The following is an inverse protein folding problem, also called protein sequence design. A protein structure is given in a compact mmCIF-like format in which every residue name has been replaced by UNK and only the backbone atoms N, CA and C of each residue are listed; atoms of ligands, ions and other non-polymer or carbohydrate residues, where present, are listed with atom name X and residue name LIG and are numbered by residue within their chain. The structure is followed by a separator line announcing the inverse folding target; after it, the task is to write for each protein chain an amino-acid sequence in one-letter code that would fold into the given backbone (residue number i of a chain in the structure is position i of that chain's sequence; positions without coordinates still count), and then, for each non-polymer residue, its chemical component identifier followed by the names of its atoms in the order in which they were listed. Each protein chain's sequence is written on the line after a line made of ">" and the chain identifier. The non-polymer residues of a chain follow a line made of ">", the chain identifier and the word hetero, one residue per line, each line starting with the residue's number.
data_IF_209814383800
#
_entry.id   IF_209814383800
#
_cell.length_a   1.000
_cell.length_b   1.000
_cell.length_c   1.000
_cell.angle_alpha   90.00
_cell.angle_beta   90.00
_cell.angle_gamma   90.00
#
_symmetry.space_group_name_H-M   'P 1'
#
loop_
_entity.id
_entity.type
_entity.pdbx_description
1 polymer ?
#
# COMPACT_ATOMS: atom_id res chain seq x y z
N UNK A 1 -13.44 17.37 89.96
CA UNK A 1 -12.36 17.11 89.32
C UNK A 1 -11.90 16.84 87.72
N UNK A 2 -11.37 17.02 87.20
CA UNK A 2 -10.40 17.65 85.61
C UNK A 2 -11.66 18.01 84.48
N UNK A 3 -11.57 18.90 84.16
CA UNK A 3 -11.22 19.30 82.71
C UNK A 3 -10.06 19.77 82.38
N UNK A 4 -9.55 19.20 81.10
CA UNK A 4 -8.37 19.11 80.33
C UNK A 4 -8.21 20.17 79.86
N UNK A 5 -6.32 20.47 79.90
CA UNK A 5 -5.68 21.72 79.91
C UNK A 5 -5.43 21.33 78.24
N UNK A 6 -6.30 21.28 76.91
CA UNK A 6 -6.28 21.79 75.60
C UNK A 6 -5.24 22.92 75.26
N UNK A 7 -5.82 24.38 75.67
CA UNK A 7 -5.42 25.73 75.23
C UNK A 7 -3.90 26.01 75.13
N UNK A 8 -3.24 25.38 76.35
CA UNK A 8 -1.67 26.03 76.33
C UNK A 8 -1.03 25.57 75.14
N UNK A 9 -1.05 24.46 74.43
CA UNK A 9 -0.36 23.53 73.45
C UNK A 9 -0.97 24.83 72.08
N UNK A 10 -2.30 25.21 71.66
CA UNK A 10 -2.73 26.24 71.28
C UNK A 10 -2.45 27.39 71.06
N UNK A 11 -1.88 27.73 71.67
CA UNK A 11 -1.22 29.41 71.95
C UNK A 11 0.26 29.30 71.70
N UNK A 12 1.11 28.10 71.61
CA UNK A 12 2.03 28.04 71.12
C UNK A 12 2.45 27.43 69.57
N UNK A 13 1.54 27.17 68.97
CA UNK A 13 1.32 27.23 67.65
C UNK A 13 0.69 28.54 67.02
N UNK A 14 -0.03 29.19 67.74
CA UNK A 14 -0.38 30.80 66.84
C UNK A 14 0.77 31.74 67.02
N UNK A 15 1.82 31.57 68.18
CA UNK A 15 2.81 32.34 67.76
C UNK A 15 3.75 32.40 66.95
N UNK A 16 3.58 31.38 65.90
CA UNK A 16 4.78 30.90 65.08
C UNK A 16 4.04 31.22 63.63
N UNK A 17 2.98 31.43 63.62
CA UNK A 17 1.74 32.01 62.78
C UNK A 17 2.02 33.65 62.51
N UNK A 18 3.05 33.60 62.71
CA UNK A 18 3.45 35.44 61.95
C UNK A 18 2.94 35.28 60.28
N UNK A 19 1.95 35.66 60.02
CA UNK A 19 1.63 35.69 58.60
C UNK A 19 2.67 36.39 57.81
N UNK A 20 4.09 35.07 57.55
CA UNK A 20 4.89 35.56 56.01
C UNK A 20 3.66 36.13 55.35
N UNK A 21 3.50 37.31 55.32
CA UNK A 21 3.09 37.99 54.22
C UNK A 21 4.29 37.66 53.26
N UNK A 22 3.96 36.59 52.48
CA UNK A 22 4.78 36.33 51.07
C UNK A 22 4.22 37.42 49.94
N UNK A 23 4.94 38.68 50.06
CA UNK A 23 4.91 39.66 49.13
C UNK A 23 5.47 39.04 48.28
N UNK A 24 4.98 38.85 47.22
CA UNK A 24 4.76 38.86 45.52
C UNK A 24 5.17 39.98 44.82
N UNK A 25 6.54 40.39 45.85
CA UNK A 25 7.21 41.38 45.57
C UNK A 25 7.48 41.10 43.87
N UNK A 26 6.86 40.42 42.85
CA UNK A 26 7.19 39.89 41.56
C UNK A 26 6.97 40.91 40.94
N UNK A 27 7.87 41.80 40.19
CA UNK A 27 7.25 42.93 39.26
C UNK A 27 6.52 42.29 38.39
N UNK A 28 5.47 42.90 37.98
CA UNK A 28 4.71 42.86 36.83
C UNK A 28 5.01 42.70 35.41
N UNK A 29 6.73 43.18 35.30
CA UNK A 29 7.42 42.56 34.28
C UNK A 29 7.42 41.06 33.85
N UNK A 30 7.50 39.94 34.98
CA UNK A 30 8.01 38.47 34.11
C UNK A 30 6.93 38.50 34.02
N UNK A 31 5.48 38.14 34.12
CA UNK A 31 3.95 37.97 33.76
C UNK A 31 4.24 38.74 32.37
N UNK A 32 4.56 39.92 32.59
CA UNK A 32 4.02 40.91 31.16
C UNK A 32 4.80 40.44 30.06
N UNK A 33 6.38 40.30 30.20
CA UNK A 33 7.28 38.95 29.28
C UNK A 33 6.86 38.10 29.20
N UNK A 34 6.29 37.76 29.30
CA UNK A 34 5.66 36.06 29.15
C UNK A 34 4.37 36.07 28.77
N UNK A 35 3.21 36.77 29.01
CA UNK A 35 2.71 37.24 28.17
C UNK A 35 2.99 37.79 26.27
N UNK A 36 3.90 38.77 26.44
CA UNK A 36 4.19 39.17 25.07
C UNK A 36 5.20 37.76 24.45
N UNK A 37 6.00 36.92 25.33
CA UNK A 37 6.19 35.70 24.78
C UNK A 37 4.96 34.83 24.02
N UNK A 38 3.77 34.71 24.56
CA UNK A 38 2.83 34.04 24.11
C UNK A 38 2.46 34.58 23.18
N UNK A 39 2.20 36.06 22.70
CA UNK A 39 1.62 35.96 22.20
C UNK A 39 2.74 36.28 20.81
N UNK A 40 3.78 36.42 20.88
CA UNK A 40 4.31 36.53 19.51
C UNK A 40 4.52 35.03 19.13
N UNK A 41 4.38 34.37 19.58
CA UNK A 41 4.26 32.03 19.77
C UNK A 41 3.09 32.24 19.34
N UNK A 42 2.01 32.56 19.29
CA UNK A 42 0.80 32.43 18.75
C UNK A 42 0.74 33.07 17.36
N UNK A 43 1.49 34.23 16.91
CA UNK A 43 1.50 34.94 16.20
C UNK A 43 2.24 34.15 15.03
N UNK A 44 3.14 33.87 15.51
CA UNK A 44 4.41 32.69 14.73
C UNK A 44 3.65 31.65 14.65
N UNK A 45 2.77 30.69 15.12
CA UNK A 45 2.00 29.55 14.30
C UNK A 45 0.95 30.03 13.57
N UNK A 46 0.18 31.09 13.44
CA UNK A 46 -0.67 31.62 12.74
C UNK A 46 0.11 32.05 11.44
N UNK A 47 1.64 32.76 11.49
CA UNK A 47 1.63 33.09 10.03
C UNK A 47 2.09 31.90 9.55
N UNK A 48 3.16 30.96 10.56
CA UNK A 48 3.71 29.83 9.57
C UNK A 48 2.69 29.23 8.81
N UNK A 49 1.33 28.68 9.50
CA UNK A 49 -0.18 28.18 8.88
C UNK A 49 -0.49 29.18 7.30
N UNK A 50 -0.41 30.21 7.64
CA UNK A 50 -0.96 31.02 6.49
C UNK A 50 0.22 31.25 5.42
N UNK A 51 1.12 31.30 5.54
CA UNK A 51 2.47 31.03 4.73
C UNK A 51 2.77 29.50 4.15
N UNK A 52 1.90 28.68 4.55
CA UNK A 52 2.03 27.40 3.99
C UNK A 52 1.28 27.41 2.68
N UNK A 53 2.49 27.16 1.17
CA UNK A 53 1.59 27.06 0.16
C UNK A 53 0.58 26.29 0.16
N UNK A 54 -0.83 26.65 -0.99
CA UNK A 54 -1.81 25.59 -0.69
C UNK A 54 -1.34 24.37 -1.28
N UNK A 55 -1.95 23.11 -0.80
CA UNK A 55 -1.09 21.58 -1.34
C UNK A 55 -1.80 21.84 -2.48
N UNK A 56 -1.11 21.16 -3.58
CA UNK A 56 -1.15 20.53 -5.06
C UNK A 56 -2.73 20.38 -4.74
N UNK A 57 -3.20 20.58 -5.53
CA UNK A 57 -4.69 19.95 -5.79
C UNK A 57 -5.00 19.29 -7.36
N UNK A 58 -3.98 19.28 -8.32
CA UNK A 58 -3.97 18.69 -9.12
C UNK A 58 -3.72 17.00 -9.06
N UNK A 59 -4.73 16.12 -9.78
CA UNK A 59 -4.84 14.75 -9.67
C UNK A 59 -3.34 14.38 -9.70
N UNK A 60 -3.27 13.08 -8.90
CA UNK A 60 -4.35 12.19 -8.10
C UNK A 60 -4.12 12.94 -6.88
N UNK A 61 -5.67 12.98 -6.34
CA UNK A 61 -6.25 13.78 -5.14
C UNK A 61 -6.26 12.77 -3.96
N UNK A 62 -6.70 13.29 -2.59
CA UNK A 62 -6.97 12.14 -1.51
C UNK A 62 -8.09 11.12 -1.89
N UNK A 63 -9.33 11.69 -2.79
CA UNK A 63 -10.93 11.25 -3.05
C UNK A 63 -10.11 10.49 -4.09
N UNK A 64 -9.16 10.09 -4.85
CA UNK A 64 -8.30 9.51 -6.28
C UNK A 64 -8.41 7.87 -5.80
N UNK A 65 -8.16 6.94 -6.62
CA UNK A 65 -8.06 5.41 -6.29
C UNK A 65 -7.67 5.30 -8.11
N UNK A 66 -6.31 5.21 -8.23
CA UNK A 66 -5.60 4.85 -9.08
C UNK A 66 -4.80 3.81 -9.21
N UNK A 67 -4.75 2.96 -10.03
CA UNK A 67 -3.99 1.41 -10.68
C UNK A 67 -2.90 1.24 -11.66
N UNK A 68 -2.01 1.32 -11.14
CA UNK A 68 -0.42 1.04 -12.58
C UNK A 68 -0.44 -0.54 -12.23
N UNK A 69 -0.16 -1.14 -13.85
CA UNK A 69 0.54 -2.33 -13.18
C UNK A 69 2.24 -1.78 -13.05
N UNK A 70 3.05 -2.71 -12.39
CA UNK A 70 4.43 -2.74 -12.30
C UNK A 70 5.29 -3.91 -12.73
N UNK A 71 6.20 -3.83 -12.73
CA UNK A 71 7.26 -4.79 -12.84
C UNK A 71 8.88 -4.54 -12.61
N UNK A 72 9.61 -4.82 -12.06
CA UNK A 72 11.72 -5.19 -12.38
C UNK A 72 11.81 -6.24 -13.49
N UNK A 73 12.06 -5.56 -14.37
CA UNK A 73 12.52 -6.68 -15.46
C UNK A 73 14.04 -6.41 -15.92
N UNK A 74 14.82 -7.31 -14.92
CA UNK A 74 16.12 -7.69 -14.43
C UNK A 74 16.39 -9.04 -14.76
N UNK A 75 17.86 -8.63 -15.02
CA UNK A 75 18.65 -10.35 -15.54
C UNK A 75 19.75 -10.68 -14.54
N UNK A 76 19.16 -11.92 -14.36
CA UNK A 76 20.43 -12.69 -13.89
C UNK A 76 22.06 -12.16 -14.18
N UNK A 77 22.74 -11.82 -13.05
CA UNK A 77 24.24 -11.80 -13.49
C UNK A 77 24.90 -12.95 -14.02
N UNK A 78 24.50 -13.87 -13.34
CA UNK A 78 25.18 -15.43 -13.74
C UNK A 78 25.28 -15.81 -15.20
N UNK A 79 23.72 -15.95 -15.11
CA UNK A 79 23.27 -16.53 -16.45
C UNK A 79 22.48 -15.64 -17.71
N UNK A 80 22.43 -14.47 -17.57
CA UNK A 80 22.04 -13.29 -18.26
C UNK A 80 20.30 -13.89 -18.80
N UNK A 81 19.88 -14.64 -17.99
CA UNK A 81 18.50 -14.71 -17.84
C UNK A 81 17.42 -12.87 -17.97
N UNK A 82 16.88 -12.72 -18.35
CA UNK A 82 16.02 -11.84 -18.26
C UNK A 82 15.10 -12.18 -17.73
N UNK A 83 14.06 -11.51 -16.57
CA UNK A 83 13.21 -11.97 -15.61
C UNK A 83 12.47 -11.08 -14.92
N UNK A 84 10.74 -11.31 -14.74
CA UNK A 84 9.82 -10.22 -14.33
C UNK A 84 10.41 -10.61 -12.51
N UNK A 85 10.75 -9.37 -11.68
CA UNK A 85 10.69 -9.51 -10.36
C UNK A 85 9.40 -8.29 -9.99
N UNK A 86 8.77 -8.74 -8.39
CA UNK A 86 7.84 -7.98 -7.84
C UNK A 86 8.18 -7.68 -6.49
N UNK A 87 7.34 -7.21 -5.96
CA UNK A 87 7.71 -6.45 -4.67
C UNK A 87 6.66 -7.42 -3.85
N UNK A 88 6.97 -7.75 -2.80
CA UNK A 88 6.14 -8.51 -1.65
C UNK A 88 5.66 -7.68 -0.53
N UNK A 89 4.26 -8.12 0.03
CA UNK A 89 3.71 -7.66 1.02
C UNK A 89 2.40 -6.82 0.82
N UNK A 90 1.09 -6.78 1.36
CA UNK A 90 0.41 -6.24 1.31
C UNK A 90 0.59 -4.67 1.46
N UNK A 91 1.66 -4.27 2.46
CA UNK A 91 1.46 -2.91 3.07
C UNK A 91 0.25 -2.81 4.11
N UNK A 92 -0.78 -3.54 4.02
CA UNK A 92 -2.30 -2.87 4.72
C UNK A 92 -2.66 -4.33 5.85
N UNK A 93 -1.36 -4.92 6.14
CA UNK A 93 -1.63 -6.07 7.09
C UNK A 93 -2.93 -6.13 8.44
N UNK A 94 -4.37 -6.84 8.25
CA UNK A 94 -5.22 -6.10 9.10
C UNK A 94 -4.79 -7.28 10.51
N UNK A 95 -5.07 -7.18 11.52
CA UNK A 95 -5.18 -8.48 12.83
C UNK A 95 -6.37 -8.69 12.19
N UNK A 96 -7.07 -9.75 13.25
CA UNK A 96 -8.32 -10.55 13.45
C UNK A 96 -9.74 -9.11 13.52
N UNK A 97 -8.92 -8.25 14.66
CA UNK A 97 -9.70 -7.31 14.29
C UNK A 97 -10.16 -6.13 13.45
N UNK A 98 -9.52 -6.16 12.35
CA UNK A 98 -9.39 -4.97 11.29
C UNK A 98 -8.21 -4.01 11.33
N UNK A 99 -7.37 -3.72 12.57
CA UNK A 99 -6.82 -2.86 12.70
C UNK A 99 -5.38 -3.23 11.84
N UNK A 100 -4.38 -2.23 11.00
CA UNK A 100 -3.39 -2.39 10.69
C UNK A 100 -2.30 -2.99 11.50
N UNK A 101 -1.64 -3.94 11.53
CA UNK A 101 -0.31 -4.32 12.28
C UNK A 101 1.15 -4.39 11.96
N UNK A 102 0.87 -4.29 10.50
CA UNK A 102 2.44 -4.03 9.90
C UNK A 102 2.29 -2.91 9.28
N UNK A 103 3.01 -1.77 10.52
CA UNK A 103 2.71 -0.43 10.58
C UNK A 103 3.71 0.04 9.67
N UNK A 104 4.00 -0.13 7.94
CA UNK A 104 5.40 0.81 7.24
C UNK A 104 5.05 2.18 7.44
N UNK A 105 6.10 2.94 8.00
CA UNK A 105 5.70 4.37 8.88
C UNK A 105 5.44 5.16 6.92
N UNK A 106 5.54 4.66 5.86
CA UNK A 106 5.62 5.19 4.39
C UNK A 106 4.47 5.44 3.53
N UNK A 107 3.53 3.96 3.67
CA UNK A 107 2.48 3.40 3.31
C UNK A 107 1.57 4.34 4.56
N UNK A 108 1.84 4.66 5.81
CA UNK A 108 0.68 5.49 6.28
C UNK A 108 0.73 6.54 5.84
N UNK A 109 1.72 7.03 5.51
CA UNK A 109 1.96 8.78 5.20
C UNK A 109 1.42 8.55 4.03
N UNK A 110 1.26 7.74 2.83
CA UNK A 110 0.85 7.96 1.17
C UNK A 110 -0.14 7.09 1.40
N UNK A 111 -0.62 6.14 1.99
CA UNK A 111 -1.91 5.08 0.68
C UNK A 111 -1.20 4.68 -0.18
N UNK A 112 -0.14 4.27 -0.17
CA UNK A 112 0.57 3.60 -1.61
C UNK A 112 1.05 2.38 -1.59
N UNK A 113 0.41 1.47 -2.43
CA UNK A 113 1.01 0.05 -1.73
C UNK A 113 0.66 -0.74 -3.08
N UNK A 114 0.75 -2.19 -2.87
CA UNK A 114 0.35 -3.29 -4.03
C UNK A 114 0.33 -4.49 -3.21
N UNK A 115 -0.75 -5.46 -4.25
CA UNK A 115 -0.99 -6.42 -2.93
C UNK A 115 -0.51 -8.08 -2.90
N UNK A 116 0.75 -7.73 -3.62
CA UNK A 116 1.55 -8.82 -3.91
C UNK A 116 0.73 -9.41 -5.61
N UNK A 117 -0.22 -8.68 -6.51
CA UNK A 117 -0.81 -8.92 -7.33
C UNK A 117 0.06 -7.93 -9.00
N UNK A 118 1.06 -7.15 -8.24
CA UNK A 118 2.04 -6.68 -9.58
C UNK A 118 1.13 -5.28 -9.88
N UNK A 119 0.38 -4.81 -9.02
CA UNK A 119 -0.46 -3.58 -9.25
C UNK A 119 0.10 -2.31 -8.22
N UNK A 120 0.23 -1.60 -8.64
CA UNK A 120 0.43 -0.51 -7.60
C UNK A 120 -0.72 0.13 -7.68
N UNK A 121 -2.00 0.56 -6.24
CA UNK A 121 -2.48 1.08 -5.99
C UNK A 121 -2.41 2.04 -5.56
N UNK A 122 -2.71 2.91 -6.01
CA UNK A 122 -2.70 4.50 -5.37
C UNK A 122 -4.01 5.16 -4.24
N UNK A 123 -4.10 5.63 -3.66
CA UNK A 123 -4.96 5.94 -3.12
C UNK A 123 -4.68 7.03 -2.22
N UNK A 124 -4.18 8.33 -2.16
CA UNK A 124 -3.76 9.06 -1.16
C UNK A 124 -4.23 9.04 0.04
N UNK A 125 -3.66 8.72 0.92
CA UNK A 125 -4.21 9.58 2.14
C UNK A 125 -4.20 10.82 2.82
N UNK A 126 -2.77 11.52 2.01
CA UNK A 126 -1.80 13.08 2.48
C UNK A 126 -1.19 13.48 1.36
N UNK A 127 -1.43 14.95 1.29
CA UNK A 127 -0.51 15.56 0.30
C UNK A 127 1.13 14.76 -0.21
N UNK A 128 1.42 13.95 0.54
CA UNK A 128 2.63 13.22 0.00
C UNK A 128 2.68 12.61 -0.85
N UNK A 129 1.36 11.69 -1.46
CA UNK A 129 0.82 10.96 -2.46
C UNK A 129 0.42 11.78 -3.52
N UNK A 130 -0.29 12.95 -3.44
CA UNK A 130 -0.79 14.15 -4.10
C UNK A 130 -0.35 14.80 -5.52
N UNK A 131 -0.73 14.96 -6.38
CA UNK A 131 -0.23 15.90 -7.57
C UNK A 131 1.10 16.01 -7.77
N UNK A 132 1.94 16.94 -8.17
CA UNK A 132 2.95 16.73 -8.27
C UNK A 132 4.21 16.07 -7.44
N UNK A 133 3.56 15.21 -6.22
CA UNK A 133 4.60 14.32 -5.42
C UNK A 133 3.96 13.03 -5.51
N UNK A 134 2.98 13.06 -6.59
CA UNK A 134 3.02 11.57 -7.05
C UNK A 134 3.66 11.00 -7.64
N UNK A 135 4.97 10.44 -7.38
CA UNK A 135 6.25 9.95 -8.18
C UNK A 135 6.46 8.45 -7.67
N UNK A 136 7.39 8.03 -8.69
CA UNK A 136 7.28 6.56 -8.67
C UNK A 136 8.29 6.36 -7.44
N UNK A 137 8.87 7.42 -7.11
CA UNK A 137 9.57 7.04 -6.13
C UNK A 137 8.62 6.50 -4.70
N UNK A 138 7.51 7.13 -4.56
CA UNK A 138 6.78 6.86 -3.28
C UNK A 138 6.02 5.67 -3.11
N UNK A 139 5.78 5.16 -4.42
CA UNK A 139 5.69 3.84 -4.15
C UNK A 139 6.80 2.68 -3.43
N UNK A 140 7.62 3.01 -4.17
CA UNK A 140 8.87 2.53 -3.89
C UNK A 140 9.78 2.26 -2.46
N UNK A 141 9.70 3.97 -2.04
CA UNK A 141 9.71 4.42 -0.84
C UNK A 141 9.15 3.09 0.50
N UNK A 142 7.72 3.20 -0.31
CA UNK A 142 7.00 1.97 0.62
C UNK A 142 7.11 0.59 1.21
N UNK A 143 8.11 0.02 0.17
CA UNK A 143 8.91 -0.89 0.34
C UNK A 143 10.44 -1.37 0.52
N UNK A 144 11.06 0.41 0.66
CA UNK A 144 12.02 0.44 0.83
C UNK A 144 13.30 -0.10 -0.09
N UNK A 145 12.63 -0.11 -1.27
CA UNK A 145 13.48 0.26 -2.76
C UNK A 145 14.53 1.40 -2.94
N UNK A 146 15.67 1.55 -3.07
CA UNK A 146 16.34 2.51 -3.76
C UNK A 146 16.54 2.15 -5.13
N UNK A 147 16.05 3.21 -6.29
CA UNK A 147 16.06 3.22 -7.47
C UNK A 147 16.86 4.79 -7.84
N UNK A 148 18.44 4.95 -7.85
CA UNK A 148 18.71 5.66 -8.50
C UNK A 148 19.29 6.07 -10.13
N UNK A 149 19.98 7.06 -10.54
CA UNK A 149 20.46 6.95 -12.59
C UNK A 149 20.87 5.62 -12.56
N UNK A 150 21.40 5.54 -12.12
CA UNK A 150 22.15 3.83 -12.29
C UNK A 150 22.42 2.68 -11.23
N UNK A 151 21.92 2.71 -9.92
CA UNK A 151 21.31 1.87 -9.10
C UNK A 151 20.47 1.50 -9.11
N UNK A 152 19.71 0.01 -9.09
CA UNK A 152 18.60 -0.50 -8.51
C UNK A 152 18.99 -1.61 -6.55
N UNK A 153 18.61 -0.90 -5.78
CA UNK A 153 19.10 -2.19 -4.64
C UNK A 153 17.81 -2.17 -3.84
N UNK A 154 17.25 -3.29 -3.87
CA UNK A 154 16.32 -4.22 -3.25
C UNK A 154 16.82 -4.14 -1.70
N UNK A 155 15.95 -4.14 -0.64
CA UNK A 155 16.33 -4.72 0.84
C UNK A 155 16.16 -5.93 0.80
N UNK A 156 16.34 -6.50 2.18
CA UNK A 156 17.10 -7.92 2.25
C UNK A 156 15.54 -8.43 2.19
N UNK A 157 14.47 -7.69 2.71
CA UNK A 157 13.06 -8.21 2.39
C UNK A 157 12.62 -8.46 1.15
N UNK A 158 13.52 -7.73 -0.11
CA UNK A 158 12.68 -8.04 -1.18
C UNK A 158 13.39 -8.70 -2.20
N UNK A 159 13.49 -9.47 -3.08
CA UNK A 159 14.07 -9.73 -4.06
C UNK A 159 15.34 -10.70 -3.85
N UNK A 160 15.12 -10.86 -1.96
CA UNK A 160 16.80 -11.55 -1.61
C UNK A 160 17.89 -10.67 -1.34
N UNK A 161 17.46 -8.73 -1.34
CA UNK A 161 18.49 -7.92 -0.90
C UNK A 161 19.60 -7.95 -2.55
N UNK A 162 18.94 -8.02 -3.60
CA UNK A 162 19.76 -7.92 -4.67
C UNK A 162 19.66 -6.74 -5.19
N UNK A 163 21.24 -6.19 -5.47
CA UNK A 163 21.68 -4.90 -6.23
C UNK A 163 22.06 -5.30 -7.75
N UNK A 164 21.96 -3.86 -8.18
CA UNK A 164 22.35 -3.90 -9.84
C UNK A 164 22.42 -2.36 -9.86
N UNK A 165 24.13 -2.66 -10.54
CA UNK A 165 24.75 -1.23 -10.58
C UNK A 165 25.55 -0.92 -11.83
N UNK A 166 24.93 -0.17 -12.64
CA UNK A 166 25.60 0.09 -14.31
C UNK A 166 26.90 0.18 -13.94
N UNK A 167 27.75 -1.10 -15.15
CA UNK A 167 29.30 -0.78 -15.30
C UNK A 167 29.98 -1.65 -13.87
N UNK A 168 28.99 -1.95 -12.95
CA UNK A 168 29.80 -3.40 -12.08
C UNK A 168 28.93 -4.49 -11.99
N UNK A 169 27.37 -4.27 -11.97
CA UNK A 169 26.43 -5.84 -12.38
C UNK A 169 26.66 -5.78 -13.65
N UNK A 170 27.26 -7.08 -14.60
CA UNK A 170 27.49 -7.33 -16.10
C UNK A 170 26.02 -8.31 -15.87
N UNK A 171 25.46 -8.69 -17.21
CA UNK A 171 24.06 -9.45 -17.60
C UNK A 171 24.60 -10.85 -17.95
N UNK A 172 24.80 -11.94 -17.93
CA UNK A 172 25.47 -12.88 -18.44
C UNK A 172 26.73 -12.42 -18.88
N UNK A 173 27.71 -11.87 -18.71
CA UNK A 173 28.69 -11.03 -18.91
C UNK A 173 28.80 -10.01 -19.83
N UNK A 174 27.30 -8.92 -20.19
CA UNK A 174 27.22 -8.09 -21.32
C UNK A 174 27.12 -6.69 -20.33
N UNK A 175 27.01 -5.78 -20.57
CA UNK A 175 27.19 -4.59 -20.07
C UNK A 175 25.41 -4.47 -20.18
N UNK A 176 25.00 -3.42 -18.80
CA UNK A 176 23.53 -3.56 -18.79
C UNK A 176 23.46 -2.07 -18.15
N UNK A 177 22.02 -1.71 -18.54
CA UNK A 177 21.66 -0.72 -17.88
C UNK A 177 20.32 0.14 -17.30
N UNK A 178 20.11 0.88 -16.71
CA UNK A 178 18.86 1.30 -16.01
C UNK A 178 17.99 1.88 -16.97
N UNK A 179 17.02 1.63 -17.16
CA UNK A 179 15.64 2.14 -17.94
C UNK A 179 13.93 1.89 -17.08
N UNK A 180 13.50 3.14 -17.14
CA UNK A 180 12.17 2.59 -16.91
C UNK A 180 11.46 3.12 -17.59
N UNK A 181 9.89 2.07 -18.74
CA UNK A 181 9.52 2.22 -19.37
C UNK A 181 8.18 2.50 -19.50
N UNK A 182 7.51 3.63 -19.24
CA UNK A 182 6.34 4.15 -19.11
C UNK A 182 4.99 3.96 -20.27
N UNK A 183 3.75 3.58 -19.89
CA UNK A 183 2.77 3.68 -20.65
C UNK A 183 2.21 4.45 -20.01
N UNK A 184 1.15 5.15 -20.66
CA UNK A 184 0.06 5.96 -20.58
C UNK A 184 -1.37 5.36 -20.24
N UNK A 185 -1.26 4.14 -20.81
CA UNK A 185 -2.60 3.35 -20.26
C UNK A 185 -2.26 2.17 -21.05
N UNK A 186 -2.76 1.07 -20.33
CA UNK A 186 -2.91 -0.58 -20.28
C UNK A 186 -2.97 -0.73 -22.18
N UNK A 187 -4.05 -0.41 -22.45
CA UNK A 187 -4.13 -0.34 -23.67
C UNK A 187 -3.44 -0.12 -24.54
N UNK A 188 -2.29 0.90 -24.63
CA UNK A 188 -1.44 1.79 -25.80
C UNK A 188 -0.70 0.44 -26.14
N UNK A 189 -0.90 0.62 -27.71
CA UNK A 189 0.02 -0.80 -28.60
C UNK A 189 1.45 0.03 -28.81
N UNK A 190 1.84 1.22 -28.49
CA UNK A 190 3.33 1.62 -28.85
C UNK A 190 4.31 1.15 -28.05
N UNK A 191 5.58 1.58 -27.75
CA UNK A 191 6.60 1.08 -26.96
C UNK A 191 6.50 2.06 -25.37
N UNK A 192 5.85 2.96 -25.08
CA UNK A 192 5.81 3.72 -23.94
C UNK A 192 7.04 4.45 -24.49
N UNK A 193 7.00 5.47 -22.88
CA UNK A 193 8.44 6.53 -22.85
C UNK A 193 9.27 5.96 -21.93
N UNK A 194 10.67 6.27 -22.50
CA UNK A 194 11.63 5.37 -21.98
C UNK A 194 12.31 6.66 -21.15
N UNK A 195 12.45 6.38 -19.77
CA UNK A 195 13.36 6.80 -19.06
C UNK A 195 14.45 6.48 -18.82
N UNK A 196 15.93 7.09 -18.81
CA UNK A 196 17.03 6.82 -18.22
C UNK A 196 17.53 7.54 -17.12
N UNK A 197 17.05 8.16 -16.41
CA UNK A 197 17.39 9.10 -15.71
C UNK A 197 16.21 9.56 -14.73
N UNK A 198 16.61 10.71 -13.67
CA UNK A 198 15.17 10.89 -12.83
C UNK A 198 14.11 10.32 -12.32
N UNK A 199 14.61 8.88 -11.96
CA UNK A 199 13.58 7.40 -11.86
C UNK A 199 12.53 7.61 -10.99
N UNK A 200 12.99 8.17 -9.69
CA UNK A 200 12.35 9.06 -8.50
C UNK A 200 11.42 9.74 -8.82
N UNK A 201 11.42 10.58 -9.83
CA UNK A 201 10.53 11.85 -10.08
C UNK A 201 9.47 11.22 -10.95
N UNK A 202 9.55 10.30 -11.78
CA UNK A 202 8.68 9.98 -12.63
C UNK A 202 7.22 9.97 -12.13
N UNK A 203 6.69 11.23 -12.71
CA UNK A 203 5.36 10.94 -12.32
C UNK A 203 3.86 10.18 -12.09
N UNK A 204 3.32 9.66 -11.56
CA UNK A 204 2.05 9.18 -11.45
C UNK A 204 0.97 9.92 -12.38
N UNK A 205 0.62 9.98 -13.34
CA UNK A 205 -0.20 11.18 -13.87
C UNK A 205 -1.45 10.97 -13.97
N UNK A 206 -1.56 9.41 -14.26
CA UNK A 206 -3.02 9.23 -14.10
C UNK A 206 -3.68 7.68 -14.02
N UNK A 207 -4.63 7.22 -14.15
CA UNK A 207 -4.76 5.61 -13.91
C UNK A 207 -4.70 5.13 -15.07
N UNK A 208 -4.39 3.85 -15.04
CA UNK A 208 -4.33 2.61 -15.91
C UNK A 208 -2.48 2.87 -16.51
N UNK A 209 -1.68 3.54 -15.66
CA UNK A 209 -0.67 3.38 -16.46
C UNK A 209 0.19 2.05 -16.21
N UNK A 210 1.29 1.54 -16.92
CA UNK A 210 2.34 1.16 -16.59
C UNK A 210 3.85 1.49 -16.43
N UNK A 211 4.59 0.44 -15.72
CA UNK A 211 5.90 1.15 -15.18
C UNK A 211 6.45 -0.36 -15.48
N UNK A 212 7.56 -0.33 -16.54
CA UNK A 212 8.62 -1.69 -16.37
C UNK A 212 9.44 -0.92 -15.64
N UNK A 213 10.47 -1.51 -14.44
CA UNK A 213 11.62 -0.93 -14.42
C UNK A 213 12.34 -1.90 -14.96
N UNK A 214 13.49 -1.76 -15.76
CA UNK A 214 14.55 -2.77 -16.35
C UNK A 214 16.29 -2.65 -15.48
N UNK A 215 17.00 -3.82 -15.76
CA UNK A 215 18.28 -3.74 -15.60
C UNK A 215 18.28 -4.55 -16.47
N UNK A 216 18.71 -4.08 -17.68
CA UNK A 216 18.91 -5.26 -19.60
C UNK A 216 19.69 -4.59 -20.17
N UNK A 217 20.33 -5.31 -20.87
CA UNK A 217 21.50 -4.81 -22.04
C UNK A 217 20.71 -3.92 -23.07
N UNK A 218 21.38 -3.32 -23.90
CA UNK A 218 20.80 -1.95 -24.40
C UNK A 218 19.46 -2.16 -25.33
N UNK A 219 19.81 -3.86 -26.00
CA UNK A 219 18.99 -4.21 -27.23
C UNK A 219 17.93 -5.05 -27.03
N UNK A 220 17.83 -5.23 -25.67
CA UNK A 220 16.41 -6.20 -25.05
C UNK A 220 15.48 -4.92 -25.25
N UNK A 221 14.32 -5.23 -25.76
CA UNK A 221 13.25 -4.58 -25.88
C UNK A 221 12.52 -4.83 -24.56
N UNK A 222 11.73 -3.78 -24.09
CA UNK A 222 11.07 -3.85 -22.95
C UNK A 222 9.84 -4.03 -23.15
N UNK A 223 8.92 -4.94 -22.80
CA UNK A 223 7.37 -5.26 -22.89
C UNK A 223 7.07 -4.49 -21.33
N UNK A 224 5.27 -4.49 -21.87
CA UNK A 224 4.27 -4.44 -20.52
C UNK A 224 4.54 -5.59 -19.44
N UNK A 225 4.57 -5.27 -18.00
CA UNK A 225 4.14 -6.49 -17.35
C UNK A 225 3.40 -7.89 -17.54
N UNK A 226 3.60 -8.59 -17.19
CA UNK A 226 2.71 -9.71 -17.33
C UNK A 226 0.85 -9.42 -16.44
N UNK A 227 0.74 -8.56 -15.41
CA UNK A 227 -0.17 -7.76 -14.85
C UNK A 227 -1.16 -7.10 -15.50
N UNK A 228 -0.43 -6.25 -16.70
CA UNK A 228 -1.17 -5.13 -17.36
C UNK A 228 -2.36 -5.70 -17.92
N UNK A 229 -2.61 -6.67 -18.65
CA UNK A 229 -3.78 -6.94 -19.35
C UNK A 229 -5.12 -6.99 -18.41
N UNK A 230 -4.71 -7.36 -17.10
CA UNK A 230 -5.32 -7.47 -15.95
C UNK A 230 -5.97 -6.35 -14.79
N UNK A 231 -5.54 -5.52 -15.31
CA UNK A 231 -5.56 -3.83 -14.44
C UNK A 231 -6.47 -3.53 -14.03
N UNK A 232 -7.83 -3.66 -14.81
CA UNK A 232 -9.33 -3.36 -14.49
C UNK A 232 -9.36 -4.75 -13.80
N UNK A 233 -10.06 -5.44 -13.91
CA UNK A 233 -9.97 -6.66 -13.15
C UNK A 233 -9.71 -6.59 -11.49
N UNK A 234 -8.25 -6.19 -11.68
CA UNK A 234 -7.44 -6.39 -10.43
C UNK A 234 -7.68 -4.69 -9.38
N UNK A 235 -8.04 -3.54 -10.35
CA UNK A 235 -8.11 -2.53 -9.44
C UNK A 235 -9.94 -2.35 -8.82
N UNK A 236 -10.94 -3.39 -9.85
CA UNK A 236 -11.85 -3.36 -9.25
C UNK A 236 -12.22 -4.14 -7.88
N UNK A 237 -11.20 -5.12 -7.42
CA UNK A 237 -11.03 -5.98 -6.26
C UNK A 237 -11.07 -4.87 -5.17
N UNK A 238 -9.78 -4.20 -5.32
CA UNK A 238 -9.65 -3.49 -4.66
C UNK A 238 -10.73 -1.97 -4.21
N UNK A 239 -11.91 -1.92 -4.99
CA UNK A 239 -12.31 -0.81 -5.01
C UNK A 239 -13.45 -0.99 -4.09
N UNK A 240 -13.50 -2.65 -4.01
CA UNK A 240 -14.47 -2.80 -3.08
C UNK A 240 -15.83 -3.10 -4.00
N UNK A 241 -15.48 -3.05 -5.77
CA UNK A 241 -16.65 -2.82 -6.71
C UNK A 241 -16.66 -4.59 -7.25
N UNK A 242 -17.83 -4.89 -6.35
CA UNK A 242 -18.15 -6.19 -7.25
C UNK A 242 -19.20 -5.78 -8.44
N UNK A 243 -18.41 -6.65 -9.53
CA UNK A 243 -18.60 -6.84 -11.16
C UNK A 243 -19.61 -6.15 -11.50
N UNK A 244 -20.20 -5.30 -11.71
CA UNK A 244 -21.29 -4.92 -12.44
C UNK A 244 -20.66 -3.89 -13.52
N UNK A 245 -20.64 -4.81 -14.22
CA UNK A 245 -19.90 -4.18 -16.08
C UNK A 245 -20.74 -2.53 -16.70
N UNK A 246 -21.57 -2.12 -16.20
CA UNK A 246 -22.18 -0.83 -16.51
C UNK A 246 -22.06 0.60 -15.75
N UNK A 247 -20.82 0.77 -14.79
CA UNK A 247 -21.06 1.85 -14.38
C UNK A 247 -19.49 2.71 -14.62
N UNK A 248 -20.38 3.26 -15.91
CA UNK A 248 -19.44 4.43 -16.52
C UNK A 248 -19.88 5.97 -15.21
N UNK A 249 -18.92 6.36 -14.85
CA UNK A 249 -19.68 7.93 -14.04
C UNK A 249 -18.83 8.63 -14.99
N UNK A 250 -19.62 8.89 -15.98
CA UNK A 250 -19.16 10.60 -16.32
C UNK A 250 -19.39 11.49 -15.73
N UNK A 251 -18.16 12.70 -14.91
CA UNK A 251 -18.99 13.46 -14.64
C UNK A 251 -19.65 14.23 -15.29
N UNK A 252 -20.70 14.93 -14.97
CA UNK A 252 -21.87 15.61 -15.84
C UNK A 252 -22.93 16.46 -14.74
N UNK A 253 -22.43 17.75 -14.70
CA UNK A 253 -23.46 18.68 -13.87
C UNK A 253 -24.70 19.09 -13.93
N UNK A 254 -25.34 19.10 -13.14
CA UNK A 254 -27.23 18.99 -13.50
C UNK A 254 -27.29 18.76 -11.91
N UNK A 255 -28.42 19.21 -11.79
CA UNK A 255 -28.82 19.74 -9.96
C UNK A 255 -29.87 18.36 -9.58
N UNK A 256 -29.68 18.45 -8.51
CA UNK A 256 -30.08 16.89 -7.98
C UNK A 256 -31.86 16.74 -7.80
N UNK A 257 -32.49 15.76 -8.21
CA UNK A 257 -33.85 15.57 -8.18
C UNK A 257 -33.99 14.43 -7.31
N UNK A 258 -34.77 14.73 -6.20
CA UNK A 258 -34.46 13.88 -4.68
C UNK A 258 -35.99 13.05 -5.20
N UNK A 259 -36.14 11.84 -5.24
CA UNK A 259 -37.09 10.98 -5.08
C UNK A 259 -36.84 10.16 -4.34
N UNK A 260 -38.18 9.91 -3.51
CA UNK A 260 -38.64 9.54 -2.65
C UNK A 260 -39.05 7.77 -2.75
N UNK A 261 -38.42 7.17 -2.07
CA UNK A 261 -39.07 5.20 -2.48
C UNK A 261 -41.00 5.85 -1.81
N UNK A 262 -41.66 5.34 -2.38
CA UNK A 262 -43.33 4.68 -2.04
C UNK A 262 -43.11 3.62 -1.34
N UNK A 263 -43.92 3.49 -0.08
CA UNK A 263 -44.16 1.75 0.45
C UNK A 263 -45.54 1.64 0.62
N UNK A 264 -45.91 0.28 -0.38
CA UNK A 264 -46.99 0.16 0.40
C UNK A 264 -47.70 -0.83 -0.83
N UNK A 265 -48.04 -2.28 -0.67
CA UNK A 265 -48.85 -3.29 -0.83
C UNK A 265 -48.77 -4.59 -0.38
N UNK A 266 -49.85 -4.96 0.12
CA UNK A 266 -49.50 -6.39 0.96
C UNK A 266 -51.10 -6.82 0.76
N UNK A 267 -51.72 -8.23 0.34
CA UNK A 267 -52.48 -8.98 0.57
C UNK A 267 -52.98 -9.68 -0.38
N UNK A 268 -53.34 -10.51 -0.65
CA UNK A 268 -53.88 -11.71 -0.38
C UNK A 268 -53.53 -13.46 -1.08
N UNK A 269 -53.89 -14.76 0.05
CA UNK A 269 -53.74 -15.87 -0.71
C UNK A 269 -54.54 -16.70 -0.68
N UNK A 270 -54.48 -18.07 -1.75
CA UNK A 270 -55.29 -18.87 -1.86
C UNK A 270 -54.94 -20.21 -2.81
N UNK A 271 -54.37 -21.17 -2.43
CA UNK A 271 -55.23 -23.01 -2.15
C UNK A 271 -56.06 -23.07 -2.76
N UNK A 272 -55.54 -23.70 -3.68
CA UNK A 272 -56.14 -25.70 -3.46
C UNK A 272 -56.28 -26.30 -4.94
N UNK A 273 -56.07 -27.28 -4.85
CA UNK A 273 -56.24 -28.70 -5.95
C UNK A 273 -55.50 -29.13 -6.78
N UNK A 274 -56.03 -30.57 -7.05
CA UNK A 274 -54.70 -31.85 -7.56
C UNK A 274 -55.44 -32.65 -8.05
N UNK A 275 -54.20 -33.64 -8.78
CA UNK A 275 -54.49 -35.02 -9.67
C UNK A 275 -54.25 -34.95 -11.17
N UNK A 276 -52.66 -35.41 -11.38
CA UNK A 276 -52.57 -36.76 -12.12
C UNK A 276 -53.26 -37.16 -13.34
N UNK A 277 -52.37 -38.24 -14.02
CA UNK A 277 -51.10 -38.31 -14.92
C UNK A 277 -51.54 -39.53 -16.17
N UNK A 278 -50.44 -39.15 -17.11
CA UNK A 278 -49.70 -40.06 -17.78
C UNK A 278 -49.32 -39.39 -19.34
N UNK A 279 -48.87 -40.50 -20.50
CA UNK A 279 -48.14 -41.24 -20.28
C UNK A 279 -47.23 -41.32 -21.79
N UNK A 280 -45.92 -41.79 -21.82
CA UNK A 280 -45.35 -41.63 -22.70
C UNK A 280 -43.79 -42.04 -23.29
N UNK A 281 -43.71 -43.09 -22.33
CA UNK A 281 -42.47 -44.44 -23.19
C UNK A 281 -40.92 -43.85 -23.94
N UNK A 282 -39.98 -43.96 -22.90
CA UNK A 282 -38.72 -44.82 -23.41
C UNK A 282 -38.32 -45.50 -24.16
N UNK A 283 -37.37 -46.30 -24.62
CA UNK A 283 -36.40 -46.47 -23.94
C UNK A 283 -34.87 -46.03 -24.59
N UNK A 284 -33.80 -45.83 -23.93
CA UNK A 284 -32.87 -46.90 -22.94
C UNK A 284 -32.08 -46.38 -23.67
N UNK A 285 -30.90 -46.18 -23.11
CA UNK A 285 -29.20 -46.95 -23.06
C UNK A 285 -28.45 -45.82 -22.10
N UNK A 286 -27.86 -46.65 -21.10
CA UNK A 286 -26.27 -46.56 -20.26
C UNK A 286 -26.35 -48.29 -20.23
N UNK A 287 -25.13 -48.32 -19.14
CA UNK A 287 -23.74 -47.75 -19.01
C UNK A 287 -22.66 -48.31 -19.44
N UNK A 288 -21.20 -47.53 -19.57
CA UNK A 288 -20.05 -48.56 -18.90
C UNK A 288 -19.05 -48.02 -18.21
N UNK A 289 -19.20 -48.81 -17.01
CA UNK A 289 -17.73 -47.92 -15.76
C UNK A 289 -17.08 -48.92 -16.15
N UNK A 290 -15.74 -48.29 -16.06
CA UNK A 290 -14.78 -49.47 -15.78
C UNK A 290 -13.64 -48.49 -14.76
N UNK A 291 -13.76 -49.65 -14.06
CA UNK A 291 -12.98 -49.26 -13.05
C UNK A 291 -11.45 -49.68 -12.96
N UNK A 292 -10.53 -48.94 -12.46
CA UNK A 292 -9.23 -49.33 -12.67
C UNK A 292 -8.37 -49.37 -11.35
N UNK A 293 -7.88 -50.34 -10.78
CA UNK A 293 -7.49 -50.14 -9.37
C UNK A 293 -5.80 -50.18 -9.46
N UNK A 294 -5.77 -49.15 -8.00
CA UNK A 294 -4.36 -48.62 -8.20
C UNK A 294 -3.22 -49.68 -7.58
N UNK A 295 -2.25 -49.71 -8.08
CA UNK A 295 -0.75 -50.96 -8.01
C UNK A 295 0.44 -49.93 -8.11
N UNK A 296 0.43 -49.96 -6.47
CA UNK A 296 2.30 -49.91 -5.85
C UNK A 296 3.30 -48.84 -5.73
N UNK A 297 3.68 -48.26 -4.51
CA UNK A 297 4.94 -47.97 -4.16
C UNK A 297 6.03 -47.99 -4.56
N UNK A 298 6.99 -47.49 -4.38
CA UNK A 298 8.55 -47.30 -5.01
C UNK A 298 9.10 -46.70 -3.45
N UNK A 299 9.61 -47.41 -2.90
CA UNK A 299 10.55 -47.58 -1.78
C UNK A 299 11.97 -46.62 -2.00
N UNK A 300 12.39 -45.63 -1.37
CA UNK A 300 13.61 -44.75 -1.62
C UNK A 300 14.55 -45.34 -1.31
N UNK A 301 15.43 -45.39 -2.01
CA UNK A 301 17.25 -45.84 -1.66
C UNK A 301 18.12 -45.07 -1.00
N UNK A 302 18.24 -44.95 0.06
CA UNK A 302 19.32 -44.38 0.89
C UNK A 302 20.62 -44.95 0.58
N UNK A 303 21.36 -43.62 0.10
CA UNK A 303 23.28 -43.83 -0.03
C UNK A 303 23.74 -42.87 0.69
N UNK A 304 24.72 -43.98 1.42
CA UNK A 304 25.40 -44.20 2.52
C UNK A 304 26.81 -43.39 1.92
N UNK A 305 27.68 -42.06 2.51
CA UNK A 305 28.79 -41.78 2.66
C UNK A 305 30.19 -42.70 2.76
N UNK A 306 31.10 -42.76 1.56
CA UNK A 306 32.39 -43.67 1.64
C UNK A 306 33.44 -42.47 2.24
N UNK A 307 34.42 -43.16 3.61
CA UNK A 307 34.94 -42.26 4.21
C UNK A 307 36.51 -43.12 3.76
N UNK A 308 36.85 -42.23 3.03
CA UNK A 308 38.55 -42.15 2.99
C UNK A 308 39.47 -41.91 3.75
N UNK A 309 39.83 -42.97 4.13
CA UNK A 309 41.15 -43.30 5.27
C UNK A 309 42.43 -42.60 4.57
N UNK A 310 43.21 -41.71 5.19
CA UNK A 310 44.54 -41.19 5.08
C UNK A 310 45.65 -42.64 5.68
N UNK A 311 46.99 -42.40 4.83
CA UNK A 311 48.19 -43.09 5.40
C UNK A 311 48.92 -42.38 5.70
N UNK A 312 49.78 -42.22 7.00
CA UNK A 312 50.89 -41.31 7.22
C UNK A 312 52.34 -41.91 6.51
N UNK A 313 52.92 -41.48 6.33
CA UNK A 313 54.30 -41.87 6.24
C UNK A 313 55.48 -40.61 5.74
#
# INVERSE_FOLDING_TARGET
>A
MARSSSTSRAARLAQRSGKTKVRFQGGTLFPAILAVIIVLGMASIVYARQSRPAADASPPTTEDHWHASYGFYVCDPDTGEMGWKYLSGDQEIRDDAGEVVDLVPEYQGTGVHSHDDEVIHWHPFSSRATGRNAQLGVFLDSYGVNLSNDELDFPDSQNEGMRYEEGETECGGEDAQLRVQVWDNYQDTDGGSTFTSDFDDIPFRRNSMIFAIAYAPDDVVIEKPPASPQLVELGAVDSGATDDPTATTVPGTGPAVTTTPASGATTTPGTGATTTPGTGTTPASGPATTVVTPTTAVTPTTVAPTATTTPSS
#
